data_IF_672037012837
#
_entry.id   IF_672037012837
#
_cell.length_a   1.000
_cell.length_b   1.000
_cell.length_c   1.000
_cell.angle_alpha   90.00
_cell.angle_beta   90.00
_cell.angle_gamma   90.00
#
_symmetry.space_group_name_H-M   'P 1'
#
loop_
_entity.id
_entity.type
_entity.pdbx_description
1 polymer ?
#
# COMPACT_ATOMS: atom_id res chain seq x y z
N UNK A 1 10.40 -36.21 36.95
CA UNK A 1 8.68 -35.55 36.69
C UNK A 1 8.88 -34.25 36.92
N UNK A 2 9.19 -33.40 37.99
CA UNK A 2 9.52 -32.37 38.08
C UNK A 2 9.85 -31.46 36.59
N UNK A 3 10.53 -31.63 36.24
CA UNK A 3 11.31 -30.89 35.21
C UNK A 3 10.55 -30.88 33.58
N UNK A 4 9.78 -31.83 33.66
CA UNK A 4 8.80 -32.52 32.66
C UNK A 4 7.51 -31.62 32.67
N UNK A 5 7.54 -31.14 33.99
CA UNK A 5 6.33 -30.79 34.15
C UNK A 5 6.84 -28.88 33.95
N UNK A 6 7.75 -28.59 34.95
CA UNK A 6 8.10 -27.34 34.44
C UNK A 6 7.91 -26.90 33.01
N UNK A 7 8.87 -27.30 31.95
CA UNK A 7 8.29 -27.16 30.33
C UNK A 7 6.98 -27.52 29.68
N UNK A 8 6.38 -27.96 30.71
CA UNK A 8 5.11 -28.24 29.98
C UNK A 8 4.10 -26.88 30.43
N UNK A 9 4.11 -26.36 31.11
CA UNK A 9 3.92 -25.27 32.05
C UNK A 9 4.00 -24.25 31.61
N UNK A 10 5.65 -23.98 30.92
CA UNK A 10 6.47 -22.94 30.10
C UNK A 10 5.41 -23.18 28.54
N UNK A 11 5.41 -24.03 28.30
CA UNK A 11 5.04 -24.20 26.93
C UNK A 11 3.30 -23.72 26.81
N UNK A 12 2.95 -24.26 27.99
CA UNK A 12 1.01 -23.39 27.80
C UNK A 12 0.52 -22.13 28.36
N UNK A 13 2.09 -21.32 28.97
CA UNK A 13 2.09 -20.19 28.91
C UNK A 13 2.22 -19.37 27.74
N UNK A 14 3.37 -20.45 27.12
CA UNK A 14 3.90 -19.28 25.84
C UNK A 14 2.71 -19.21 24.93
N UNK A 15 1.45 -20.98 24.86
CA UNK A 15 0.72 -20.85 23.41
C UNK A 15 -0.49 -20.03 24.39
N UNK A 16 -0.94 -19.66 25.45
CA UNK A 16 -1.84 -18.59 25.86
C UNK A 16 -1.26 -17.24 25.51
N UNK A 17 -0.18 -16.73 25.72
CA UNK A 17 0.39 -16.02 24.89
C UNK A 17 0.23 -15.66 23.43
N UNK A 18 0.47 -16.15 22.92
CA UNK A 18 0.37 -16.23 21.62
C UNK A 18 -1.43 -15.89 21.00
N UNK A 19 -1.95 -16.96 22.00
CA UNK A 19 -3.30 -16.61 21.49
C UNK A 19 -3.78 -15.34 21.82
N UNK A 20 -3.64 -14.98 22.50
CA UNK A 20 -3.84 -13.39 22.78
C UNK A 20 -3.09 -12.61 21.87
N UNK A 21 -1.87 -12.10 22.03
CA UNK A 21 -1.27 -11.79 20.31
C UNK A 21 -2.15 -12.13 19.55
N UNK A 22 -2.71 -13.30 18.67
CA UNK A 22 -3.57 -13.46 17.84
C UNK A 22 -4.94 -13.12 17.58
N UNK A 23 -5.46 -13.14 18.90
CA UNK A 23 -6.78 -12.06 18.82
C UNK A 23 -6.59 -10.65 19.01
N UNK A 24 -5.67 -9.67 19.40
CA UNK A 24 -5.02 -8.84 19.05
C UNK A 24 -4.97 -8.19 17.77
N UNK A 25 -4.09 -9.17 17.04
CA UNK A 25 -4.37 -9.00 15.27
C UNK A 25 -5.52 -8.91 14.44
N UNK A 26 -6.29 -10.06 14.74
CA UNK A 26 -7.66 -10.61 14.77
C UNK A 26 -9.24 -9.48 14.89
N UNK A 27 -8.97 -8.92 15.76
CA UNK A 27 -9.60 -7.49 16.28
C UNK A 27 -10.03 -6.83 15.24
N UNK A 28 -11.25 -6.72 14.65
CA UNK A 28 -11.88 -5.36 13.52
C UNK A 28 -11.59 -4.30 14.56
N UNK A 29 -10.69 -3.30 14.17
CA UNK A 29 -11.28 -1.77 14.69
C UNK A 29 -11.57 -1.38 13.58
N UNK A 30 -12.79 -0.56 13.81
CA UNK A 30 -13.83 0.19 12.88
C UNK A 30 -14.36 -0.43 11.43
N UNK A 31 -14.95 -1.82 11.61
CA UNK A 31 -15.82 -2.22 10.61
C UNK A 31 -14.90 -3.23 9.30
N UNK A 32 -13.69 -3.42 9.27
CA UNK A 32 -12.74 -4.33 8.35
C UNK A 32 -11.96 -5.02 8.66
N UNK A 33 -11.92 -6.15 8.70
CA UNK A 33 -10.47 -7.40 9.26
C UNK A 33 -9.90 -6.55 8.43
N UNK A 34 -9.00 -6.22 9.57
CA UNK A 34 -7.70 -5.08 9.89
C UNK A 34 -6.05 -6.41 9.09
N UNK A 35 -5.98 -7.42 8.70
CA UNK A 35 -5.26 -8.68 8.27
C UNK A 35 -5.83 -8.91 7.00
N UNK A 36 -7.26 -8.86 6.60
CA UNK A 36 -7.60 -9.17 5.15
C UNK A 36 -7.24 -7.97 4.03
N UNK A 37 -7.40 -6.78 5.03
CA UNK A 37 -7.60 -5.36 3.68
C UNK A 37 -5.93 -5.21 3.97
N UNK A 38 -5.19 -5.88 4.44
CA UNK A 38 -3.76 -5.22 4.63
C UNK A 38 -3.07 -5.66 3.48
N UNK A 39 -3.12 -6.94 2.81
CA UNK A 39 -2.57 -7.69 1.72
C UNK A 39 -3.12 -6.80 0.20
N UNK A 40 -4.54 -6.39 0.27
CA UNK A 40 -4.92 -5.91 -0.63
C UNK A 40 -4.16 -3.91 -0.66
N UNK A 41 -4.53 -3.82 0.27
CA UNK A 41 -4.44 -2.10 0.69
C UNK A 41 -2.94 -1.76 -0.15
N UNK A 42 -2.05 -2.86 0.13
CA UNK A 42 -0.31 -2.92 -0.06
C UNK A 42 -0.60 -3.18 -1.73
N UNK A 43 -1.26 -4.02 -2.31
CA UNK A 43 -1.35 -4.11 -3.98
C UNK A 43 -1.97 -2.86 -4.44
N UNK A 44 -3.22 -2.58 -3.59
CA UNK A 44 -3.88 -1.18 -4.15
C UNK A 44 -2.20 -0.05 -4.42
N UNK A 45 -1.83 0.36 -3.17
CA UNK A 45 -0.56 1.36 -3.65
C UNK A 45 0.23 1.20 -4.62
N UNK A 46 0.48 -0.33 -4.89
CA UNK A 46 1.77 -0.93 -6.00
C UNK A 46 1.27 -0.44 -7.44
N UNK A 47 -0.59 -0.65 -7.50
CA UNK A 47 -1.11 -0.58 -8.51
C UNK A 47 -1.55 1.21 -8.66
N UNK A 48 -1.84 1.77 -7.96
CA UNK A 48 -2.11 3.18 -7.72
C UNK A 48 -0.78 4.00 -8.64
N UNK A 49 0.47 3.60 -7.70
CA UNK A 49 1.83 4.03 -8.25
C UNK A 49 2.81 4.02 -9.27
N UNK A 50 2.22 2.36 -9.36
CA UNK A 50 2.46 2.10 -11.27
C UNK A 50 1.69 2.56 -12.36
N UNK A 51 -0.23 2.97 -12.08
CA UNK A 51 -0.54 4.16 -12.60
C UNK A 51 -0.09 5.07 -12.97
N UNK A 52 0.29 5.77 -11.93
CA UNK A 52 0.34 7.24 -12.12
C UNK A 52 1.59 7.37 -12.68
N UNK A 53 2.80 6.27 -12.52
CA UNK A 53 4.37 6.64 -13.04
C UNK A 53 4.19 6.11 -15.05
N UNK A 54 2.84 5.64 -15.17
CA UNK A 54 2.87 5.39 -16.61
C UNK A 54 1.92 6.83 -17.35
N UNK A 55 0.87 7.46 -16.53
CA UNK A 55 0.11 8.96 -16.78
C UNK A 55 1.64 9.53 -16.58
N UNK A 56 2.60 9.76 -15.86
CA UNK A 56 3.74 10.65 -16.44
C UNK A 56 4.53 10.36 -17.69
N UNK A 57 4.67 9.34 -17.99
CA UNK A 57 5.32 8.52 -19.03
C UNK A 57 4.28 9.39 -20.25
N UNK A 58 3.72 8.68 -20.40
CA UNK A 58 2.75 9.12 -21.41
C UNK A 58 2.34 10.54 -21.71
N UNK A 59 2.17 11.22 -20.63
CA UNK A 59 2.42 12.83 -20.79
C UNK A 59 4.25 13.58 -21.13
N UNK A 60 5.05 12.98 -20.80
CA UNK A 60 6.55 13.25 -21.17
C UNK A 60 6.94 12.20 -22.90
N UNK A 61 6.04 11.65 -23.13
CA UNK A 61 6.35 11.18 -24.78
C UNK A 61 5.48 12.13 -25.59
N UNK A 62 4.23 12.93 -24.93
CA UNK A 62 3.35 13.79 -25.64
C UNK A 62 3.99 15.21 -26.11
N UNK A 63 4.99 15.40 -24.38
CA UNK A 63 5.75 16.90 -24.64
C UNK A 63 6.59 16.41 -25.48
N UNK A 64 7.33 15.26 -25.96
CA UNK A 64 8.44 15.08 -26.84
C UNK A 64 7.86 14.77 -28.13
N UNK A 65 7.05 15.12 -28.35
CA UNK A 65 6.36 15.02 -29.60
C UNK A 65 5.92 16.67 -30.29
N UNK A 66 5.47 17.02 -29.47
CA UNK A 66 5.28 18.24 -29.67
C UNK A 66 6.50 19.31 -29.49
N UNK A 67 7.67 18.92 -28.51
CA UNK A 67 8.78 19.52 -29.17
C UNK A 67 9.40 19.03 -30.51
N UNK A 68 9.81 17.99 -30.75
CA UNK A 68 10.23 17.81 -31.67
C UNK A 68 9.35 18.56 -33.65
N UNK A 69 8.12 18.63 -33.25
CA UNK A 69 6.77 19.83 -34.08
C UNK A 69 7.52 20.94 -33.81
N UNK A 70 7.88 21.47 -33.06
CA UNK A 70 8.70 23.02 -32.67
C UNK A 70 10.00 23.08 -33.24
N UNK A 71 10.81 22.06 -33.63
CA UNK A 71 12.14 22.27 -33.79
C UNK A 71 12.33 22.32 -35.44
N UNK A 72 11.49 21.57 -36.24
CA UNK A 72 11.05 21.96 -37.94
C UNK A 72 10.70 23.13 -37.86
N UNK A 73 10.32 23.94 -37.04
CA UNK A 73 9.93 25.45 -37.39
C UNK A 73 10.66 26.22 -36.61
N UNK A 74 11.70 26.33 -35.94
CA UNK A 74 12.20 27.34 -34.80
C UNK A 74 13.59 26.85 -35.69
N UNK A 75 14.11 28.59 -35.65
CA UNK A 75 15.28 28.61 -36.23
C UNK A 75 16.62 29.50 -35.50
N UNK A 76 15.87 29.93 -34.36
CA UNK A 76 16.59 30.91 -33.88
C UNK A 76 17.48 29.69 -32.57
N UNK A 77 18.63 29.92 -32.95
CA UNK A 77 20.06 29.42 -32.12
C UNK A 77 19.91 29.21 -30.23
N UNK A 78 19.20 30.02 -29.80
CA UNK A 78 19.38 30.02 -28.11
C UNK A 78 17.59 29.49 -27.86
N UNK A 79 16.89 29.40 -28.65
CA UNK A 79 15.32 28.51 -28.97
C UNK A 79 15.61 27.03 -28.71
N UNK A 80 16.82 26.82 -29.89
CA UNK A 80 16.93 25.48 -30.15
C UNK A 80 17.98 24.94 -28.70
N UNK A 81 18.58 25.22 -28.57
CA UNK A 81 19.29 25.36 -27.19
C UNK A 81 18.47 25.00 -26.06
N UNK A 82 17.46 26.02 -26.12
CA UNK A 82 16.07 25.71 -24.89
C UNK A 82 15.14 24.46 -25.13
N UNK A 83 14.86 24.13 -26.62
CA UNK A 83 14.55 22.52 -26.86
C UNK A 83 15.17 21.53 -26.13
N UNK A 84 16.59 21.69 -27.00
CA UNK A 84 17.50 20.61 -26.20
C UNK A 84 18.11 20.29 -24.65
N UNK A 85 17.50 21.80 -23.80
CA UNK A 85 17.42 21.43 -22.65
C UNK A 85 15.87 20.37 -22.32
N UNK A 86 14.88 21.03 -22.85
CA UNK A 86 13.69 20.36 -22.81
C UNK A 86 13.99 18.91 -22.90
N UNK A 87 14.25 18.65 -24.02
CA UNK A 87 14.59 16.77 -24.13
C UNK A 87 15.70 16.36 -23.39
N UNK A 88 16.21 17.15 -22.71
CA UNK A 88 17.37 16.24 -21.51
C UNK A 88 16.57 16.31 -20.14
N UNK A 89 15.97 17.18 -20.05
CA UNK A 89 14.77 17.15 -19.06
C UNK A 89 13.56 15.78 -18.88
N UNK A 90 13.02 15.89 -19.73
CA UNK A 90 12.02 14.79 -20.27
C UNK A 90 12.89 13.35 -20.40
N UNK A 91 13.82 13.46 -20.83
CA UNK A 91 14.83 11.96 -20.58
C UNK A 91 15.10 11.64 -18.67
N UNK A 92 15.59 12.98 -18.36
CA UNK A 92 16.23 12.43 -16.89
C UNK A 92 14.93 12.17 -16.23
N UNK A 93 13.60 12.42 -16.40
CA UNK A 93 12.09 12.11 -15.79
C UNK A 93 11.81 10.49 -15.84
N UNK A 94 11.68 10.14 -17.21
CA UNK A 94 12.33 8.53 -18.01
C UNK A 94 12.78 7.91 -17.14
N UNK A 95 14.43 8.35 -17.29
CA UNK A 95 14.99 7.46 -16.12
C UNK A 95 15.01 6.97 -14.76
N UNK A 96 14.03 8.44 -14.10
CA UNK A 96 13.48 8.73 -12.95
C UNK A 96 12.42 7.44 -12.53
N UNK A 97 11.60 7.67 -13.50
CA UNK A 97 10.45 6.94 -13.30
C UNK A 97 10.75 5.34 -13.51
N UNK A 98 11.87 4.71 -14.99
CA UNK A 98 12.40 3.54 -14.91
C UNK A 98 12.48 2.91 -13.75
N UNK A 99 13.62 3.70 -12.24
CA UNK A 99 13.64 2.83 -11.07
C UNK A 99 12.53 2.35 -10.61
N UNK A 100 11.09 3.09 -10.72
CA UNK A 100 9.66 2.88 -10.47
C UNK A 100 9.74 1.41 -10.21
N UNK A 101 9.86 0.70 -11.81
CA UNK A 101 10.06 -0.56 -11.88
C UNK A 101 10.52 -1.79 -10.46
N UNK A 102 12.08 -1.14 -10.27
CA UNK A 102 12.37 -1.91 -9.07
C UNK A 102 11.87 -1.71 -7.67
N UNK A 103 11.15 -0.74 -7.36
CA UNK A 103 10.81 -0.39 -6.28
C UNK A 103 9.64 -1.36 -6.31
N UNK A 104 8.39 -1.07 -7.71
CA UNK A 104 7.41 -1.85 -7.49
C UNK A 104 7.28 -3.34 -7.49
N UNK A 105 8.64 -3.80 -8.15
CA UNK A 105 8.96 -5.50 -7.50
C UNK A 105 9.38 -5.60 -6.06
N UNK A 106 10.18 -4.59 -5.51
CA UNK A 106 10.55 -4.83 -4.26
C UNK A 106 9.21 -5.28 -3.36
N UNK A 107 8.16 -3.42 -3.20
CA UNK A 107 6.84 -3.54 -2.71
C UNK A 107 6.06 -5.10 -2.77
N UNK A 108 6.11 -5.37 -4.46
CA UNK A 108 5.37 -6.85 -4.34
C UNK A 108 6.19 -7.97 -3.69
N UNK A 109 7.86 -7.99 -3.45
CA UNK A 109 7.57 -9.22 -2.47
C UNK A 109 7.39 -9.07 -1.27
N UNK A 110 7.19 -7.97 -1.05
CA UNK A 110 6.93 -7.22 0.77
C UNK A 110 5.42 -7.82 0.64
N UNK A 111 4.87 -7.65 -0.12
CA UNK A 111 3.29 -7.70 -0.07
C UNK A 111 2.94 -9.36 -0.28
N UNK A 112 3.43 -10.27 -0.92
CA UNK A 112 3.47 -11.60 -1.23
C UNK A 112 4.13 -12.29 0.50
N UNK A 113 4.49 -11.85 1.17
CA UNK A 113 5.31 -11.88 2.46
C UNK A 113 4.54 -11.47 3.69
N UNK A 114 3.64 -10.49 3.42
CA UNK A 114 2.77 -10.06 4.45
C UNK A 114 1.56 -10.94 3.94
N UNK A 115 0.96 -11.25 3.06
CA UNK A 115 0.27 -12.32 2.57
C UNK A 115 0.00 -13.70 3.07
N UNK A 116 1.19 -14.04 3.01
CA UNK A 116 1.74 -15.76 3.72
C UNK A 116 1.82 -15.07 5.19
N UNK A 117 2.17 -14.16 5.81
CA UNK A 117 1.38 -13.95 7.22
C UNK A 117 0.53 -13.84 7.67
N UNK A 118 -0.79 -13.13 6.81
CA UNK A 118 -1.68 -13.35 6.95
C UNK A 118 -2.72 -14.68 6.87
N UNK A 119 -2.63 -15.41 5.97
CA UNK A 119 -2.83 -17.14 5.83
C UNK A 119 -2.69 -17.76 7.11
N UNK A 120 -1.40 -17.37 7.50
CA UNK A 120 -0.90 -17.95 8.71
C UNK A 120 -1.53 -17.85 9.84
N UNK A 121 -2.08 -16.47 9.85
CA UNK A 121 -2.52 -15.96 11.31
C UNK A 121 -4.52 -16.57 10.71
N UNK A 122 -4.66 -16.26 9.90
CA UNK A 122 -6.22 -17.01 9.72
C UNK A 122 -6.33 -18.52 10.04
N UNK A 123 -5.66 -19.13 9.29
CA UNK A 123 -5.32 -20.63 10.07
C UNK A 123 -5.65 -20.87 11.20
N UNK A 124 -4.43 -20.18 12.19
CA UNK A 124 -4.50 -20.24 13.87
C UNK A 124 -5.68 -19.43 14.31
N UNK A 125 -6.02 -18.32 13.85
CA UNK A 125 -7.77 -18.07 14.15
C UNK A 125 -8.52 -19.07 14.11
N UNK A 126 -8.70 -19.72 12.72
CA UNK A 126 -9.50 -20.72 12.32
C UNK A 126 -9.68 -22.21 13.40
N UNK A 127 -8.09 -22.66 13.66
CA UNK A 127 -7.95 -23.32 14.84
C UNK A 127 -8.34 -23.19 16.09
N UNK A 128 -8.07 -21.84 16.47
CA UNK A 128 -8.75 -21.36 17.66
C UNK A 128 -10.40 -21.15 17.77
N UNK A 129 -10.50 -20.82 16.76
CA UNK A 129 -12.26 -20.63 16.83
C UNK A 129 -12.23 -19.33 17.03
N UNK A 130 -13.38 -18.50 15.65
CA UNK A 130 -12.82 -17.09 15.52
C UNK A 130 -13.68 -16.24 16.97
N UNK A 131 -15.01 -17.32 17.28
CA UNK A 131 -15.79 -16.86 19.05
C UNK A 131 -15.03 -16.92 19.96
N UNK A 132 -13.91 -17.67 20.30
CA UNK A 132 -13.47 -17.57 21.25
C UNK A 132 -12.10 -16.95 21.79
N UNK A 133 -12.08 -16.43 20.20
CA UNK A 133 -10.57 -15.33 20.15
C UNK A 133 -11.43 -13.86 20.18
N UNK A 134 -12.53 -13.64 19.68
CA UNK A 134 -13.39 -12.58 20.16
C UNK A 134 -13.52 -12.38 21.67
N UNK A 135 -14.08 -13.48 22.31
CA UNK A 135 -14.05 -13.63 24.02
C UNK A 135 -12.58 -12.71 24.47
N UNK A 136 -11.68 -13.41 24.35
CA UNK A 136 -10.39 -12.27 25.12
C UNK A 136 -10.35 -10.96 25.35
N UNK A 137 -10.07 -10.76 26.29
CA UNK A 137 -10.36 -9.04 26.77
C UNK A 137 -8.64 -8.97 26.03
N UNK A 138 -8.76 -7.54 25.11
CA UNK A 138 -7.88 -6.91 24.92
C UNK A 138 -7.54 -5.42 25.33
N UNK A 139 -6.39 -5.23 25.69
CA UNK A 139 -6.37 -4.28 25.76
C UNK A 139 -6.70 -2.90 25.03
N UNK A 140 -7.27 -2.16 24.86
CA UNK A 140 -7.69 -0.98 24.10
C UNK A 140 -6.60 -0.47 22.93
N UNK A 141 -6.73 -0.02 22.09
CA UNK A 141 -5.13 0.59 21.60
C UNK A 141 -5.68 2.29 21.74
N UNK A 142 -4.61 2.73 22.20
CA UNK A 142 -4.30 4.12 21.95
C UNK A 142 -5.19 4.90 20.50
N UNK A 143 -5.93 5.94 21.33
CA UNK A 143 -6.98 7.08 20.67
C UNK A 143 -5.57 7.37 19.34
N UNK A 144 -6.04 7.54 18.38
CA UNK A 144 -5.43 7.78 16.95
C UNK A 144 -5.04 9.59 17.25
N UNK A 145 -4.11 9.85 16.69
CA UNK A 145 -4.20 11.61 16.88
C UNK A 145 -4.83 11.65 15.50
N UNK A 146 -5.31 13.50 15.63
CA UNK A 146 -5.89 13.57 14.45
C UNK A 146 -5.16 13.77 13.03
N UNK A 147 -4.02 13.59 13.29
CA UNK A 147 -2.72 13.57 11.95
C UNK A 147 -3.24 12.40 11.41
N UNK A 148 -2.75 10.82 12.29
CA UNK A 148 -3.13 9.74 11.59
C UNK A 148 -4.50 9.51 10.93
N UNK A 149 -5.38 10.27 11.61
CA UNK A 149 -6.93 9.67 10.67
C UNK A 149 -6.68 10.44 9.79
N UNK A 150 -6.16 11.42 9.36
CA UNK A 150 -6.08 11.57 7.87
C UNK A 150 -4.93 11.19 7.15
N UNK A 151 -4.87 10.08 8.05
CA UNK A 151 -3.48 8.99 6.79
C UNK A 151 -4.60 8.01 6.25
N UNK A 152 -5.53 8.54 5.09
CA UNK A 152 -6.29 7.13 4.24
C UNK A 152 -4.88 6.55 3.14
N UNK A 153 -5.31 5.49 2.93
CA UNK A 153 -4.72 4.73 1.86
C UNK A 153 -5.11 5.43 0.11
N UNK A 154 -4.61 4.81 -0.41
CA UNK A 154 -5.55 4.88 -1.78
C UNK A 154 -6.93 3.72 -2.00
N UNK A 155 -7.89 4.91 -2.14
CA UNK A 155 -8.67 3.87 -2.44
C UNK A 155 -9.41 2.91 -2.86
N UNK A 156 -9.38 1.75 -2.41
CA UNK A 156 -10.05 0.25 -3.14
C UNK A 156 -10.76 0.69 -4.45
N UNK A 157 -10.78 -0.33 -5.44
CA UNK A 157 -12.23 -0.28 -6.08
C UNK A 157 -13.38 -0.18 -5.94
N UNK A 158 -14.55 0.60 -6.38
CA UNK A 158 -15.73 0.81 -5.67
C UNK A 158 -15.70 1.12 -4.71
N UNK A 159 -15.03 1.70 -3.91
CA UNK A 159 -15.09 2.70 -2.63
C UNK A 159 -14.35 3.68 -2.96
N UNK A 160 -13.96 4.30 -3.87
CA UNK A 160 -13.96 5.59 -4.26
C UNK A 160 -15.41 6.91 -4.30
N UNK A 161 -15.41 8.10 -3.90
CA UNK A 161 -16.51 8.62 -4.46
C UNK A 161 -16.61 9.05 -5.56
N UNK A 162 -17.89 8.57 -5.91
CA UNK A 162 -18.25 8.45 -7.45
C UNK A 162 -18.33 10.47 -8.03
N UNK A 163 -18.31 10.02 -9.25
CA UNK A 163 -18.05 11.87 -9.66
C UNK A 163 -19.29 12.63 -9.33
N UNK A 164 -20.56 11.73 -9.44
CA UNK A 164 -21.51 12.73 -9.01
C UNK A 164 -21.47 13.15 -7.67
N UNK A 165 -21.19 12.52 -7.02
CA UNK A 165 -20.95 12.84 -5.04
C UNK A 165 -19.82 13.84 -5.55
N UNK A 166 -18.55 13.28 -5.80
CA UNK A 166 -17.73 14.96 -5.91
C UNK A 166 -18.15 16.18 -6.30
N UNK A 167 -19.63 16.22 -7.22
CA UNK A 167 -20.14 17.09 -8.35
C UNK A 167 -21.19 17.46 -7.56
N UNK A 168 -21.85 17.18 -6.31
CA UNK A 168 -22.67 17.29 -5.46
C UNK A 168 -22.28 18.46 -4.24
N UNK A 169 -21.14 17.97 -3.86
CA UNK A 169 -20.44 19.09 -2.76
C UNK A 169 -20.20 20.34 -3.63
N UNK A 170 -19.72 20.90 -4.50
CA UNK A 170 -19.23 22.03 -5.44
C UNK A 170 -20.76 22.75 -6.31
N UNK A 171 -22.01 22.48 -5.69
CA UNK A 171 -23.56 23.08 -5.98
C UNK A 171 -24.11 23.20 -4.88
#
# INVERSE_FOLDING_TARGET
>A
MDRLRQELDGLMRYIQRVRQEIAAIDRPTDGDDRFESMGEQLEAVVAATGAATNTIMEAMESNEQLLDALRETITDPAQIAALDRLTANGNAVFEACAFQDITGQRVNKVVKSVTYVEERVNALVDIWGRDKLAEIEIAAEPEKSADEDLLHGPQLDGQGLSQDDIDKLFD
#
